data_IF_909390434205
#
_entry.id   IF_909390434205
#
_cell.length_a   1.000
_cell.length_b   1.000
_cell.length_c   1.000
_cell.angle_alpha   90.00
_cell.angle_beta   90.00
_cell.angle_gamma   90.00
#
_symmetry.space_group_name_H-M   'P 1'
#
loop_
_entity.id
_entity.type
_entity.pdbx_description
1 polymer ?
#
# COMPACT_ATOMS: atom_id res chain seq x y z
N UNK A 1 13.44 -7.68 24.48
CA UNK A 1 13.86 -7.18 23.57
C UNK A 1 12.57 -6.17 23.39
N UNK A 2 11.52 -6.68 22.67
CA UNK A 2 10.53 -6.06 22.29
C UNK A 2 10.21 -4.99 23.41
N UNK A 3 10.23 -5.24 24.94
CA UNK A 3 9.48 -4.44 26.20
C UNK A 3 10.64 -3.36 26.17
N UNK A 4 11.96 -3.10 25.95
CA UNK A 4 13.22 -2.20 26.26
C UNK A 4 12.54 -1.17 25.08
N UNK A 5 12.61 -1.96 23.89
CA UNK A 5 12.32 -0.83 22.65
C UNK A 5 11.18 0.05 22.52
N UNK A 6 10.18 -1.07 22.90
CA UNK A 6 8.72 0.19 23.58
C UNK A 6 8.79 1.18 24.29
N UNK A 7 9.53 0.94 25.79
CA UNK A 7 10.35 1.73 26.67
C UNK A 7 10.56 2.94 26.13
N UNK A 8 11.83 2.35 25.20
CA UNK A 8 12.42 3.74 24.44
C UNK A 8 11.98 4.78 23.40
N UNK A 9 10.93 4.13 22.95
CA UNK A 9 10.04 4.73 22.05
C UNK A 9 9.40 6.00 22.56
N UNK A 10 8.79 5.26 24.09
CA UNK A 10 8.26 6.61 24.47
C UNK A 10 8.94 7.51 25.13
N UNK A 11 10.42 7.40 25.28
CA UNK A 11 11.33 8.62 24.97
C UNK A 11 11.64 9.24 23.58
N UNK A 12 11.29 8.57 22.48
CA UNK A 12 11.42 9.76 21.67
C UNK A 12 12.43 9.09 20.88
N UNK A 13 12.54 7.90 20.91
CA UNK A 13 14.03 7.14 20.23
C UNK A 13 13.29 6.47 19.12
N UNK A 14 13.69 6.34 18.04
CA UNK A 14 13.13 5.40 16.92
C UNK A 14 14.10 4.36 16.40
N UNK A 15 14.03 2.75 16.08
CA UNK A 15 14.37 1.87 16.12
C UNK A 15 14.36 1.73 14.53
N UNK A 16 15.72 1.59 13.93
CA UNK A 16 15.69 1.01 12.50
C UNK A 16 16.67 -0.07 12.32
N UNK A 17 16.05 -1.51 11.93
CA UNK A 17 16.75 -2.63 11.79
C UNK A 17 17.02 -2.97 10.14
N UNK A 18 18.76 -2.69 9.78
CA UNK A 18 18.78 -3.30 8.66
C UNK A 18 19.67 -4.91 8.79
N UNK A 19 19.29 -5.15 7.94
CA UNK A 19 19.59 -6.63 7.48
C UNK A 19 20.67 -6.75 6.61
N UNK A 20 21.85 -7.84 6.35
CA UNK A 20 22.75 -7.80 4.87
C UNK A 20 22.90 -9.15 4.72
N UNK A 21 23.18 -9.55 3.58
CA UNK A 21 22.93 -11.28 3.18
C UNK A 21 22.22 -11.81 2.25
N UNK A 22 22.81 -12.78 2.17
CA UNK A 22 21.80 -13.70 0.64
C UNK A 22 21.07 -14.90 1.47
N UNK A 23 20.90 -14.82 2.69
CA UNK A 23 20.03 -15.92 3.48
C UNK A 23 19.62 -15.75 4.92
N UNK A 24 18.51 -16.48 5.00
CA UNK A 24 18.26 -16.72 6.57
C UNK A 24 17.66 -15.37 6.58
N UNK A 25 17.04 -14.96 6.10
CA UNK A 25 15.51 -13.54 6.07
C UNK A 25 15.08 -13.77 7.40
N UNK A 26 15.54 -13.42 8.90
CA UNK A 26 14.80 -13.10 9.77
C UNK A 26 14.01 -12.26 9.42
N UNK A 27 13.12 -11.74 8.58
CA UNK A 27 12.50 -10.48 7.67
C UNK A 27 11.32 -9.91 9.15
N UNK A 28 10.74 -11.12 9.27
CA UNK A 28 9.69 -11.47 10.29
C UNK A 28 10.21 -10.55 11.54
N UNK A 29 11.57 -11.13 11.80
CA UNK A 29 11.98 -10.73 12.85
C UNK A 29 12.38 -9.07 12.99
N UNK A 30 13.34 -8.28 11.82
CA UNK A 30 13.27 -7.24 11.50
C UNK A 30 12.12 -6.50 11.86
N UNK A 31 11.52 -6.79 10.96
CA UNK A 31 9.78 -6.20 10.90
C UNK A 31 9.55 -6.01 12.09
N UNK A 32 9.13 -6.88 12.64
CA UNK A 32 8.74 -7.51 14.24
C UNK A 32 9.31 -6.20 15.44
N UNK A 33 10.59 -5.95 15.24
CA UNK A 33 11.55 -5.23 16.20
C UNK A 33 11.64 -3.44 15.87
N UNK A 34 11.17 -3.36 14.36
CA UNK A 34 11.46 -2.21 13.76
C UNK A 34 9.93 -1.50 13.85
N UNK A 35 8.69 -2.22 14.03
CA UNK A 35 7.40 -2.08 14.12
C UNK A 35 7.26 -1.62 15.52
N UNK A 36 7.79 -2.09 16.51
CA UNK A 36 7.35 -2.02 18.01
C UNK A 36 8.72 -0.87 18.51
N UNK A 37 9.40 -0.69 17.55
CA UNK A 37 10.40 0.66 17.68
C UNK A 37 9.91 2.26 16.61
N UNK A 38 8.72 2.21 16.15
CA UNK A 38 8.29 2.90 15.29
C UNK A 38 9.33 3.63 14.55
N UNK A 39 9.98 2.95 13.81
CA UNK A 39 11.43 2.90 13.03
C UNK A 39 11.34 2.02 11.51
N UNK A 40 12.23 1.99 10.73
CA UNK A 40 11.98 1.21 9.34
C UNK A 40 12.74 0.10 9.37
N UNK A 41 12.48 -1.28 8.82
CA UNK A 41 14.03 -2.21 8.11
C UNK A 41 13.92 -2.03 7.29
N UNK A 42 15.04 -2.48 6.59
CA UNK A 42 15.73 -2.92 5.48
C UNK A 42 16.26 -4.08 5.09
N UNK A 43 16.63 -4.51 4.07
CA UNK A 43 17.58 -6.01 4.28
C UNK A 43 17.74 -5.35 2.71
N UNK A 44 19.57 -5.53 2.85
CA UNK A 44 20.20 -5.09 1.86
C UNK A 44 21.32 -6.31 1.58
N UNK A 45 20.46 -6.65 0.00
CA UNK A 45 21.64 -7.94 -0.44
C UNK A 45 22.78 -7.47 -1.65
N UNK A 46 22.52 -5.87 -2.69
CA UNK A 46 23.39 -5.64 -3.12
C UNK A 46 23.68 -4.41 -3.23
N UNK A 47 24.66 -3.80 -3.88
CA UNK A 47 24.99 -2.18 -3.72
C UNK A 47 24.11 -1.43 -3.81
N UNK A 48 22.88 -1.63 -5.27
CA UNK A 48 21.83 -0.72 -5.81
C UNK A 48 20.66 -0.77 -4.16
N UNK A 49 20.92 -1.87 -3.77
CA UNK A 49 20.15 -1.66 -2.53
C UNK A 49 20.44 -0.90 -1.52
N UNK A 50 21.73 -1.21 -1.24
CA UNK A 50 22.40 -0.18 -0.03
C UNK A 50 22.02 1.43 -0.15
N UNK A 51 22.30 1.65 -1.34
CA UNK A 51 22.50 3.13 -2.20
C UNK A 51 20.83 3.62 -2.27
N UNK A 52 19.94 3.06 -2.45
CA UNK A 52 18.94 2.75 -2.26
C UNK A 52 18.35 3.21 -0.87
N UNK A 53 18.49 2.56 0.31
CA UNK A 53 17.99 2.27 1.60
C UNK A 53 19.22 3.41 2.26
N UNK A 54 20.09 3.86 1.94
CA UNK A 54 21.25 4.58 2.89
C UNK A 54 21.74 5.74 2.32
N UNK A 55 21.47 5.64 0.71
CA UNK A 55 21.59 7.28 0.33
C UNK A 55 20.67 8.23 -0.07
N UNK A 56 19.41 7.25 -0.66
CA UNK A 56 18.20 8.26 -0.90
C UNK A 56 16.82 8.22 0.03
N UNK A 57 16.80 6.62 0.59
CA UNK A 57 15.35 6.72 1.34
C UNK A 57 15.81 6.97 3.08
N UNK A 58 17.20 6.56 3.45
CA UNK A 58 17.30 6.91 4.88
C UNK A 58 16.79 8.22 5.40
N UNK A 59 17.29 9.32 4.75
CA UNK A 59 16.75 10.97 5.31
C UNK A 59 15.43 10.92 5.03
N UNK A 60 14.53 10.51 4.44
CA UNK A 60 12.95 10.46 4.85
C UNK A 60 12.70 10.14 5.93
N UNK A 61 13.73 8.79 6.71
CA UNK A 61 13.32 8.09 7.84
C UNK A 61 13.64 8.82 8.93
N UNK A 62 14.40 9.59 8.66
CA UNK A 62 14.96 10.45 10.14
C UNK A 62 14.10 11.66 10.28
N UNK A 63 13.17 12.30 9.51
CA UNK A 63 12.67 13.00 9.83
C UNK A 63 10.83 13.38 9.54
N UNK A 64 10.06 12.88 10.25
CA UNK A 64 9.25 12.87 10.72
C UNK A 64 8.33 13.85 10.61
N UNK A 65 7.53 14.04 9.13
CA UNK A 65 6.65 15.20 9.05
C UNK A 65 5.09 14.78 9.04
N UNK A 66 4.65 13.74 9.55
CA UNK A 66 3.45 13.29 10.22
C UNK A 66 3.68 11.83 11.02
N UNK A 67 2.88 11.89 11.77
CA UNK A 67 2.69 11.02 13.05
C UNK A 67 1.09 10.88 12.89
N UNK A 68 0.83 9.29 13.67
CA UNK A 68 -0.67 8.71 13.69
C UNK A 68 -1.51 8.88 12.52
N UNK A 69 -1.18 8.61 11.31
CA UNK A 69 -0.91 8.47 10.17
C UNK A 69 -2.24 7.42 10.14
N UNK A 70 -3.36 7.77 9.40
CA UNK A 70 -4.54 6.82 9.63
C UNK A 70 -5.21 7.56 8.01
N UNK A 71 -5.30 6.35 7.26
CA UNK A 71 -5.86 6.26 6.13
C UNK A 71 -6.97 5.48 5.72
N UNK A 72 -8.52 6.23 5.38
CA UNK A 72 -9.62 5.02 5.28
C UNK A 72 -10.06 5.60 3.99
N UNK A 73 -10.37 4.71 2.79
CA UNK A 73 -10.96 4.38 1.56
C UNK A 73 -12.25 3.96 1.82
N UNK A 74 -13.31 4.69 1.13
CA UNK A 74 -14.83 4.67 1.61
C UNK A 74 -15.06 4.16 -0.63
N UNK A 75 -15.95 3.47 -0.58
CA UNK A 75 -15.91 2.75 -2.43
C UNK A 75 -17.43 3.98 -2.29
N UNK A 76 -18.09 4.12 -3.28
CA UNK A 76 -18.84 4.97 -4.11
C UNK A 76 -20.61 3.55 -4.54
N UNK A 77 -21.24 3.01 -3.07
CA UNK A 77 -21.71 1.42 -3.50
C UNK A 77 -22.58 1.67 -4.59
N UNK A 78 -23.08 2.56 -5.39
CA UNK A 78 -23.20 2.97 -6.59
C UNK A 78 -23.21 2.09 -7.97
N UNK A 79 -21.08 2.33 -7.85
CA UNK A 79 -20.34 2.22 -8.89
C UNK A 79 -19.44 0.79 -8.19
N UNK A 80 -19.36 0.63 -7.09
CA UNK A 80 -18.29 -0.38 -6.69
C UNK A 80 -19.34 -1.09 -5.62
N UNK A 81 -19.75 -2.81 -5.91
CA UNK A 81 -20.22 -3.88 -5.35
C UNK A 81 -19.22 -4.43 -4.63
N UNK A 82 -17.97 -4.81 -4.67
CA UNK A 82 -17.08 -5.14 -3.93
C UNK A 82 -15.65 -4.81 -4.26
N UNK A 83 -14.76 -4.83 -3.13
CA UNK A 83 -13.35 -4.79 -3.24
C UNK A 83 -12.55 -4.97 -2.34
N UNK A 84 -11.66 -5.32 -2.38
CA UNK A 84 -10.47 -5.50 -1.96
C UNK A 84 -8.75 -4.74 -1.85
N UNK A 85 -8.28 -4.53 -0.74
CA UNK A 85 -7.15 -3.95 -0.69
C UNK A 85 -5.79 -5.29 -0.85
N UNK A 86 -4.71 -4.47 -1.73
CA UNK A 86 -3.77 -5.72 -1.82
C UNK A 86 -2.60 -5.50 -1.03
N UNK A 87 -2.11 -6.74 -0.49
CA UNK A 87 -0.73 -6.25 0.15
C UNK A 87 -1.00 -6.01 1.72
N UNK A 88 -1.17 -4.66 1.95
CA UNK A 88 -1.59 -4.22 3.30
C UNK A 88 -2.77 -5.21 4.16
N UNK A 89 -3.13 -6.46 4.23
CA UNK A 89 -4.65 -7.00 4.73
C UNK A 89 -4.17 -6.96 6.32
N UNK A 90 -2.76 -7.11 6.43
CA UNK A 90 -2.65 -7.00 8.04
C UNK A 90 -2.13 -5.65 8.72
N UNK A 91 -2.66 -4.98 7.96
CA UNK A 91 -2.72 -3.23 8.30
C UNK A 91 -4.47 -3.06 8.12
N UNK A 92 -5.19 -3.58 8.22
CA UNK A 92 -6.65 -2.85 7.43
C UNK A 92 -6.90 -2.23 9.18
N UNK A 93 -6.84 -0.82 9.35
CA UNK A 93 -8.04 -0.65 10.23
C UNK A 93 -9.31 -0.81 10.26
N UNK A 94 -10.09 -0.84 11.62
CA UNK A 94 -11.83 -1.23 11.25
C UNK A 94 -11.89 0.07 11.38
N UNK A 95 -13.20 0.72 10.81
CA UNK A 95 -13.92 2.07 10.83
C UNK A 95 -14.16 3.09 12.20
N UNK A 96 -14.01 1.98 13.08
CA UNK A 96 -14.14 2.63 14.53
C UNK A 96 -13.02 3.41 15.07
N UNK A 97 -11.79 2.60 14.91
CA UNK A 97 -10.38 2.29 15.16
C UNK A 97 -10.02 3.88 14.09
N UNK A 98 -10.93 4.20 12.93
CA UNK A 98 -10.34 5.62 12.14
C UNK A 98 -9.72 6.64 12.94
N UNK A 99 -11.11 6.99 14.56
CA UNK A 99 -11.36 8.20 14.68
C UNK A 99 -10.69 8.10 16.51
N UNK A 100 -10.79 6.89 16.84
CA UNK A 100 -9.89 6.74 17.84
C UNK A 100 -8.24 7.15 18.08
N UNK A 101 -8.09 8.33 18.80
CA UNK A 101 -6.76 8.37 18.55
C UNK A 101 -5.50 7.78 19.99
N UNK A 102 -6.27 7.26 20.32
CA UNK A 102 -5.62 6.40 20.79
C UNK A 102 -4.86 4.97 20.59
N UNK A 103 -5.66 4.82 19.08
CA UNK A 103 -4.83 3.81 18.64
C UNK A 103 -3.48 3.95 17.74
N UNK A 104 -2.81 3.19 17.70
CA UNK A 104 -1.42 3.50 17.11
C UNK A 104 -1.53 3.68 15.41
N UNK A 105 -1.06 4.06 15.17
CA UNK A 105 -0.30 4.02 13.33
C UNK A 105 0.26 4.62 12.98
N UNK A 106 0.40 4.39 11.76
CA UNK A 106 2.28 4.97 11.06
C UNK A 106 2.28 6.24 11.11
N UNK A 107 3.58 6.41 10.76
CA UNK A 107 4.11 7.71 10.35
C UNK A 107 4.73 7.79 8.87
N UNK A 108 4.85 9.19 8.80
CA UNK A 108 4.91 9.35 7.44
C UNK A 108 6.27 10.14 7.67
N UNK A 109 7.51 9.77 7.11
CA UNK A 109 8.64 10.60 6.79
C UNK A 109 9.12 11.62 5.90
N UNK A 110 9.82 12.37 5.62
CA UNK A 110 9.97 13.52 4.66
C UNK A 110 10.69 12.74 3.00
N UNK A 111 9.47 12.75 1.57
CA UNK A 111 9.99 12.07 1.21
C UNK A 111 9.41 11.03 1.24
N UNK A 112 8.29 10.43 2.15
CA UNK A 112 8.28 8.76 1.53
C UNK A 112 6.51 9.02 0.65
N UNK A 113 6.38 8.04 0.03
CA UNK A 113 5.04 7.48 -0.63
C UNK A 113 4.55 6.55 -0.20
N UNK A 114 3.17 6.44 -0.27
CA UNK A 114 2.75 5.56 0.58
C UNK A 114 1.95 4.81 -0.59
N UNK A 115 1.70 3.85 -1.64
CA UNK A 115 1.13 2.96 -2.51
C UNK A 115 -0.07 1.86 -2.31
N UNK A 116 -1.43 2.67 -1.93
CA UNK A 116 -2.11 1.24 -1.81
C UNK A 116 -2.77 1.02 -2.74
N UNK A 117 -2.72 -0.60 -3.34
CA UNK A 117 -3.37 -1.13 -4.45
C UNK A 117 -5.07 -1.68 -4.22
N UNK A 118 -5.88 -1.07 -4.32
CA UNK A 118 -7.76 -1.88 -4.71
C UNK A 118 -7.95 -2.24 -5.84
N UNK A 119 -8.56 -3.65 -5.57
CA UNK A 119 -8.81 -4.67 -7.00
C UNK A 119 -10.50 -4.21 -5.87
N UNK A 120 -11.03 -4.05 -7.42
CA UNK A 120 -12.76 -3.57 -7.50
C UNK A 120 -13.79 -4.60 -8.47
N UNK A 121 -14.62 -4.60 -8.00
CA UNK A 121 -15.60 -5.18 -8.72
C UNK A 121 -16.71 -3.85 -9.02
N UNK A 122 -17.24 -3.32 -10.33
CA UNK A 122 -17.89 -2.52 -10.05
C UNK A 122 -19.36 -3.09 -10.47
N UNK A 123 -20.56 -1.71 -10.03
CA UNK A 123 -21.82 -2.54 -10.18
C UNK A 123 -22.20 -3.29 -11.23
N UNK A 124 -22.88 -4.21 -11.36
CA UNK A 124 -23.46 -4.78 -12.53
C UNK A 124 -22.46 -6.14 -13.45
N UNK A 125 -20.87 -6.30 -12.92
CA UNK A 125 -20.25 -7.12 -12.99
C UNK A 125 -20.53 -8.51 -12.91
N UNK A 126 -20.50 -9.49 -13.38
CA UNK A 126 -20.76 -10.72 -12.48
C UNK A 126 -19.27 -11.19 -12.46
N UNK A 127 -19.16 -11.96 -10.97
CA UNK A 127 -17.88 -12.33 -10.84
C UNK A 127 -18.11 -13.70 -10.20
N UNK A 128 -17.28 -14.56 -9.69
CA UNK A 128 -17.32 -15.64 -8.91
C UNK A 128 -17.03 -15.09 -7.35
N UNK A 129 -16.28 -14.29 -7.32
CA UNK A 129 -16.11 -13.77 -6.09
C UNK A 129 -17.31 -12.78 -4.83
N UNK A 130 -17.93 -12.27 -5.97
CA UNK A 130 -19.42 -12.31 -5.15
C UNK A 130 -20.01 -13.27 -4.51
N UNK A 131 -20.33 -13.17 -3.14
CA UNK A 131 -21.25 -13.87 -2.69
C UNK A 131 -22.84 -13.64 -3.02
N UNK A 132 -23.19 -14.46 -2.91
CA UNK A 132 -24.83 -14.60 -2.96
C UNK A 132 -25.64 -13.72 -2.00
N UNK A 133 -25.80 -12.87 -1.67
CA UNK A 133 -26.26 -12.09 -0.67
C UNK A 133 -27.54 -11.97 -1.29
N UNK A 134 -28.94 -12.46 0.08
CA UNK A 134 -30.33 -12.40 -0.28
C UNK A 134 -30.15 -10.58 -0.18
N UNK A 135 -31.23 -9.86 -1.33
CA UNK A 135 -31.57 -8.53 -1.18
C UNK A 135 -32.20 -8.46 0.42
N UNK A 136 -31.29 -7.66 0.86
CA UNK A 136 -31.75 -7.15 2.30
C UNK A 136 -32.75 -6.02 2.63
N UNK A 137 -33.97 -6.78 2.76
CA UNK A 137 -35.25 -5.84 3.31
C UNK A 137 -34.67 -4.34 3.16
N UNK A 138 -34.02 -4.19 4.03
CA UNK A 138 -33.32 -2.77 5.00
C UNK A 138 -32.25 -1.86 3.95
N UNK A 139 -31.63 -2.78 3.48
CA UNK A 139 -30.22 -2.01 2.91
C UNK A 139 -30.88 -1.46 1.63
N UNK A 140 -30.43 -0.05 1.19
CA UNK A 140 -30.74 0.35 -0.18
C UNK A 140 -29.42 1.01 -0.44
N UNK A 141 -29.16 0.44 -1.30
CA UNK A 141 -28.00 0.91 -2.12
C UNK A 141 -28.19 1.88 -3.34
N UNK A 142 -28.37 2.90 -2.83
CA UNK A 142 -28.50 3.96 -3.91
C UNK A 142 -28.47 5.57 -3.32
N UNK A 143 -27.05 6.08 -3.82
CA UNK A 143 -26.59 7.58 -3.70
C UNK A 143 -26.36 7.62 -5.27
N UNK A 144 -27.86 8.82 -5.93
CA UNK A 144 -28.10 9.51 -6.98
C UNK A 144 -27.53 10.91 -7.14
N UNK A 145 -26.49 11.45 -5.93
CA UNK A 145 -26.28 12.55 -5.86
C UNK A 145 -24.82 12.89 -5.86
N UNK A 146 -24.01 11.97 -6.09
CA UNK A 146 -22.63 10.98 -5.85
C UNK A 146 -22.12 10.14 -7.36
N UNK A 147 -22.89 10.36 -8.62
CA UNK A 147 -22.62 9.74 -9.62
C UNK A 147 -21.87 9.22 -10.56
N UNK A 148 -20.83 10.57 -10.47
CA UNK A 148 -19.50 10.62 -10.89
C UNK A 148 -18.44 10.32 -10.28
N UNK A 149 -18.63 10.07 -8.89
CA UNK A 149 -17.65 9.88 -7.49
C UNK A 149 -17.40 8.11 -7.67
N UNK A 150 -16.27 7.73 -7.61
CA UNK A 150 -15.66 6.10 -7.03
C UNK A 150 -15.46 5.96 -5.96
N UNK A 151 -14.76 7.02 -5.42
CA UNK A 151 -14.01 6.68 -3.90
C UNK A 151 -13.85 7.94 -3.27
N UNK A 152 -13.86 8.19 -1.75
CA UNK A 152 -13.29 9.21 -0.72
C UNK A 152 -12.07 8.38 -0.07
N UNK A 153 -11.20 9.39 -0.04
CA UNK A 153 -9.79 9.19 0.83
C UNK A 153 -9.85 9.95 1.85
N UNK A 154 -10.12 9.54 3.20
CA UNK A 154 -9.52 10.81 4.14
C UNK A 154 -8.24 9.85 4.91
N UNK A 155 -8.13 11.22 4.93
CA UNK A 155 -6.33 11.16 5.45
C UNK A 155 -6.10 12.23 6.41
N UNK A 156 -5.75 11.34 7.76
CA UNK A 156 -6.14 11.83 8.89
C UNK A 156 -4.56 11.86 9.75
N UNK A 157 -3.65 12.82 10.31
CA UNK A 157 -2.57 12.68 10.72
C UNK A 157 -2.44 13.86 11.70
N UNK A 158 -1.41 13.93 12.59
CA UNK A 158 -0.80 14.39 13.60
C UNK A 158 0.36 15.17 13.13
N UNK A 159 0.92 16.40 13.72
CA UNK A 159 1.89 17.13 13.15
C UNK A 159 3.22 16.57 13.96
N UNK A 160 4.54 16.85 13.59
CA UNK A 160 5.47 16.18 14.23
C UNK A 160 5.76 16.61 15.81
N UNK A 161 4.95 17.71 16.33
CA UNK A 161 4.97 18.15 17.41
C UNK A 161 3.46 18.69 17.95
N UNK A 162 2.58 18.09 17.24
CA UNK A 162 1.50 18.21 17.76
C UNK A 162 0.78 17.02 18.20
N UNK A 163 -0.29 17.20 19.19
CA UNK A 163 -1.17 16.11 19.52
C UNK A 163 -2.49 15.87 19.10
N UNK A 164 -3.07 17.09 18.32
CA UNK A 164 -4.20 17.63 17.27
C UNK A 164 -4.13 16.48 16.15
N UNK A 165 -5.37 16.46 15.85
CA UNK A 165 -5.17 14.96 14.49
C UNK A 165 -5.80 16.03 13.82
N UNK A 166 -5.21 16.57 11.83
CA UNK A 166 -5.96 17.05 11.08
C UNK A 166 -6.28 15.88 10.24
N UNK A 167 -7.85 16.41 9.28
CA UNK A 167 -8.16 15.80 8.23
C UNK A 167 -8.19 16.34 6.98
N UNK A 168 -7.66 15.39 5.97
CA UNK A 168 -7.34 15.71 4.77
C UNK A 168 -8.99 14.57 3.89
N UNK A 169 -9.61 15.59 3.08
CA UNK A 169 -10.69 14.57 2.43
C UNK A 169 -10.42 14.97 0.43
N UNK A 170 -10.45 13.42 0.24
CA UNK A 170 -10.42 13.77 -1.14
C UNK A 170 -11.19 12.80 -1.92
N UNK A 171 -12.24 13.26 -2.83
CA UNK A 171 -12.93 12.77 -3.53
C UNK A 171 -12.31 12.41 -5.00
N UNK A 172 -12.10 10.72 -5.50
CA UNK A 172 -11.48 10.61 -6.81
C UNK A 172 -13.36 10.15 -7.80
N UNK A 173 -13.09 10.69 -8.67
CA UNK A 173 -13.68 10.75 -9.76
C UNK A 173 -14.07 9.55 -10.59
N UNK A 174 -14.66 8.58 -11.19
CA UNK A 174 -14.70 7.87 -11.84
C UNK A 174 -14.92 8.14 -13.43
N UNK A 175 -13.59 8.55 -13.88
CA UNK A 175 -13.54 8.48 -15.34
C UNK A 175 -13.37 7.74 -16.54
N UNK A 176 -14.06 6.50 -16.07
CA UNK A 176 -13.93 5.52 -16.89
C UNK A 176 -13.00 5.48 -17.71
N UNK A 177 -11.89 5.51 -17.49
CA UNK A 177 -10.18 5.61 -17.95
C UNK A 177 -9.68 3.56 -18.06
N UNK A 178 -9.48 3.62 -19.45
CA UNK A 178 -8.66 2.34 -19.70
C UNK A 178 -7.33 2.77 -19.03
N UNK A 179 -6.69 1.36 -18.77
CA UNK A 179 -5.39 0.87 -18.56
C UNK A 179 -4.32 1.58 -19.32
N UNK A 180 -4.63 1.57 -20.28
CA UNK A 180 -3.61 2.02 -21.52
C UNK A 180 -3.39 3.70 -21.14
N UNK A 181 -4.40 4.20 -20.55
CA UNK A 181 -4.24 5.53 -20.64
C UNK A 181 -4.00 5.81 -18.94
N UNK A 182 -3.48 5.01 -17.95
CA UNK A 182 -3.21 5.58 -17.02
C UNK A 182 -1.99 5.76 -16.85
N UNK A 183 -1.29 6.07 -15.56
CA UNK A 183 -0.18 6.71 -15.30
C UNK A 183 1.09 5.62 -15.41
N UNK A 184 2.30 5.83 -15.48
CA UNK A 184 3.70 5.20 -16.02
C UNK A 184 3.33 4.49 -14.77
N UNK A 185 3.02 5.38 -13.11
CA UNK A 185 3.70 4.76 -11.90
C UNK A 185 2.42 3.56 -11.75
N UNK A 186 0.76 3.81 -12.26
CA UNK A 186 -0.18 2.80 -12.08
C UNK A 186 -0.09 1.63 -12.33
N UNK A 187 0.42 1.44 -13.98
CA UNK A 187 0.82 0.89 -14.76
C UNK A 187 2.13 -0.21 -14.20
N UNK A 188 3.14 0.42 -14.00
CA UNK A 188 4.26 -0.32 -13.02
C UNK A 188 3.61 -0.99 -11.39
N UNK A 189 2.90 -0.26 -10.79
CA UNK A 189 3.00 -0.79 -9.49
C UNK A 189 1.74 -1.88 -9.35
N UNK A 190 0.90 -1.59 -10.59
CA UNK A 190 -0.14 -3.20 -10.85
C UNK A 190 0.72 -4.40 -11.47
N UNK A 191 1.71 -3.91 -12.36
CA UNK A 191 2.58 -4.96 -12.72
C UNK A 191 3.23 -5.89 -11.92
N UNK A 192 3.85 -4.71 -10.71
CA UNK A 192 4.09 -5.64 -9.59
C UNK A 192 3.64 -6.34 -8.85
N UNK A 193 2.32 -6.03 -8.12
CA UNK A 193 1.49 -6.54 -7.79
C UNK A 193 1.04 -8.03 -8.13
N UNK A 194 0.47 -7.32 -9.88
CA UNK A 194 0.38 -8.83 -10.61
C UNK A 194 1.46 -9.85 -10.24
N UNK A 195 2.54 -9.47 -10.26
CA UNK A 195 3.31 -10.53 -10.22
C UNK A 195 3.62 -11.33 -8.75
N UNK A 196 3.16 -10.62 -7.69
CA UNK A 196 3.09 -10.52 -6.42
C UNK A 196 2.32 -11.66 -6.28
N UNK A 197 1.06 -11.52 -6.67
CA UNK A 197 0.07 -13.11 -7.13
C UNK A 197 0.40 -13.89 -7.88
N UNK A 198 0.85 -14.03 -8.73
CA UNK A 198 1.46 -14.84 -9.54
C UNK A 198 2.28 -15.81 -8.88
N UNK A 199 3.52 -15.59 -7.53
CA UNK A 199 4.39 -16.10 -6.90
C UNK A 199 3.48 -16.90 -6.06
N UNK A 200 2.33 -16.37 -5.15
CA UNK A 200 1.63 -16.43 -4.14
C UNK A 200 0.56 -17.62 -4.42
N UNK A 201 0.70 -17.71 -5.80
CA UNK A 201 -0.86 -18.71 -6.33
C UNK A 201 -2.19 -18.45 -6.23
N UNK A 202 -2.28 -16.88 -5.93
CA UNK A 202 -3.69 -15.76 -5.62
C UNK A 202 -4.30 -16.76 -6.07
N UNK A 203 -5.58 -16.91 -5.67
CA UNK A 203 -6.63 -17.46 -5.76
C UNK A 203 -7.80 -16.98 -6.97
N UNK A 204 -7.07 -15.07 -6.49
CA UNK A 204 -7.93 -13.96 -7.24
C UNK A 204 -7.51 -13.25 -8.87
N UNK A 205 -6.66 -14.45 -8.69
CA UNK A 205 -5.82 -13.76 -10.66
C UNK A 205 -6.41 -14.98 -11.45
N UNK A 206 -6.61 -14.64 -12.67
CA UNK A 206 -7.20 -15.67 -13.92
C UNK A 206 -6.23 -15.80 -14.39
N UNK A 207 -5.54 -14.77 -14.42
CA UNK A 207 -3.97 -15.14 -15.65
C UNK A 207 -2.96 -15.26 -14.45
N UNK A 208 -2.33 -16.72 -14.79
CA UNK A 208 -0.66 -16.71 -14.73
C UNK A 208 0.65 -16.54 -15.59
N UNK A 209 -0.08 -16.06 -16.74
CA UNK A 209 0.92 -15.56 -17.50
C UNK A 209 2.17 -14.05 -17.41
N UNK A 210 3.28 -14.92 -17.41
CA UNK A 210 4.21 -14.07 -17.06
C UNK A 210 4.56 -12.61 -18.04
N UNK A 211 4.38 -12.77 -19.35
CA UNK A 211 3.89 -12.03 -20.31
C UNK A 211 3.08 -10.77 -20.01
N UNK A 212 2.17 -11.02 -19.08
CA UNK A 212 1.14 -9.80 -19.13
C UNK A 212 1.33 -9.18 -17.97
N UNK A 213 2.57 -9.33 -16.88
CA UNK A 213 2.82 -8.55 -16.24
C UNK A 213 4.46 -7.86 -16.82
N UNK A 214 4.89 -8.31 -17.59
CA UNK A 214 5.98 -7.45 -18.36
C UNK A 214 5.43 -6.69 -19.44
N UNK A 215 4.07 -6.71 -19.55
CA UNK A 215 3.63 -5.94 -21.27
C UNK A 215 3.41 -4.42 -19.94
N UNK A 216 3.05 -5.10 -18.94
CA UNK A 216 2.75 -4.14 -18.41
C UNK A 216 3.59 -3.48 -17.32
N UNK A 217 4.54 -3.77 -16.81
CA UNK A 217 5.74 -2.99 -16.51
C UNK A 217 6.58 -2.41 -17.48
N UNK A 218 6.28 -3.37 -18.93
CA UNK A 218 7.24 -2.16 -19.87
C UNK A 218 6.44 -0.55 -20.33
N UNK A 219 5.12 -1.43 -20.14
CA UNK A 219 4.24 0.53 -20.21
C UNK A 219 4.34 1.39 -19.22
N UNK A 220 4.67 0.77 -18.06
CA UNK A 220 4.62 1.49 -16.86
C UNK A 220 6.00 1.87 -16.75
N UNK A 221 7.22 1.58 -17.64
CA UNK A 221 8.73 1.52 -16.87
C UNK A 221 8.87 3.58 -17.30
N UNK A 222 8.27 4.16 -17.85
CA UNK A 222 9.12 5.42 -17.81
C UNK A 222 10.37 5.66 -18.19
N UNK A 223 10.75 7.01 -17.20
CA UNK A 223 11.62 7.41 -16.67
C UNK A 223 12.20 6.59 -15.43
N UNK A 224 13.24 5.96 -15.76
CA UNK A 224 13.86 4.87 -14.85
C UNK A 224 15.69 5.11 -14.72
N UNK A 225 15.97 6.27 -13.95
CA UNK A 225 17.12 6.83 -14.06
C UNK A 225 18.24 6.08 -13.37
N UNK A 226 17.72 5.26 -12.27
CA UNK A 226 18.47 4.38 -11.07
C UNK A 226 18.16 2.91 -11.69
N UNK A 227 17.27 2.75 -12.42
CA UNK A 227 17.67 1.15 -13.15
C UNK A 227 16.60 0.09 -12.65
N UNK A 228 15.95 0.87 -11.69
CA UNK A 228 15.24 -0.09 -10.64
C UNK A 228 13.55 -1.11 -11.44
N UNK A 229 12.96 0.14 -12.15
CA UNK A 229 12.13 -0.85 -12.93
C UNK A 229 12.49 -1.69 -14.15
N UNK A 230 13.61 -1.53 -14.73
CA UNK A 230 14.23 -2.20 -15.39
C UNK A 230 14.47 -3.42 -14.88
N UNK A 231 15.16 -3.32 -13.91
CA UNK A 231 15.74 -4.04 -13.11
C UNK A 231 14.32 -5.31 -12.47
N UNK A 232 13.43 -4.92 -12.16
CA UNK A 232 12.38 -5.91 -11.70
C UNK A 232 12.10 -6.41 -13.29
N UNK A 233 11.56 -5.97 -14.58
CA UNK A 233 11.77 -6.18 -15.54
C UNK A 233 12.54 -7.42 -15.86
N UNK A 234 13.78 -7.54 -15.93
CA UNK A 234 14.73 -8.34 -16.00
C UNK A 234 14.52 -9.61 -14.78
N UNK A 235 14.03 -8.99 -13.68
CA UNK A 235 13.82 -10.31 -12.43
C UNK A 235 12.18 -11.04 -13.18
N UNK A 236 11.06 -10.51 -13.71
CA UNK A 236 10.44 -10.89 -13.88
C UNK A 236 10.46 -12.43 -15.13
N UNK A 237 11.15 -11.61 -16.35
CA UNK A 237 11.69 -12.12 -17.16
C UNK A 237 12.28 -13.33 -17.32
N UNK A 238 13.51 -13.53 -16.00
CA UNK A 238 14.23 -14.38 -15.61
C UNK A 238 13.98 -15.22 -14.40
N UNK A 239 12.66 -15.31 -14.28
CA UNK A 239 11.69 -16.20 -13.20
C UNK A 239 11.28 -17.10 -13.83
N UNK A 240 11.43 -18.67 -13.44
CA UNK A 240 10.88 -20.11 -13.90
C UNK A 240 9.91 -20.14 -13.26
#
# INVERSE_FOLDING_TARGET
>A
MEDLIEEKRKSGVFLTCLGFGMGNYKDSKLETLADKGNGNHAYIDTMQEAQKVLGTEFFGTLYTIAKDVKIQVEFNPAKVQAYRLIGYENRLLNDEDFKDDTKDAGELGSGHTVTALYEIIPVGVKSKYLKDIDNLKYTKHTNQNYTDEMLTVRFRYKEPDGDVSKLIVKTVKDTNSSIESASEDLKFSAAVALFGMQLRNSEFIDTKRKEDVIALAEAGKGTDSDGYRAEFIRLVKSSN
#
